data_IF_826726072946
#
_entry.id   IF_826726072946
#
_cell.length_a   1.000
_cell.length_b   1.000
_cell.length_c   1.000
_cell.angle_alpha   90.00
_cell.angle_beta   90.00
_cell.angle_gamma   90.00
#
_symmetry.space_group_name_H-M   'P 1'
#
loop_
_entity.id
_entity.type
_entity.pdbx_description
1 polymer ?
#
# COMPACT_ATOMS: atom_id res chain seq x y z
N UNK A 1 3.94 -22.27 -8.11
CA UNK A 1 2.54 -21.25 -7.80
C UNK A 1 3.39 -19.89 -7.78
N UNK A 2 3.06 -18.85 -8.15
CA UNK A 2 3.28 -17.40 -7.34
C UNK A 2 2.31 -17.00 -6.31
N UNK A 3 2.59 -16.98 -4.99
CA UNK A 3 1.66 -16.47 -4.07
C UNK A 3 1.26 -15.09 -4.36
N UNK A 4 -0.01 -15.07 -4.46
CA UNK A 4 -0.23 -13.50 -4.09
C UNK A 4 -1.27 -12.74 -2.88
N UNK A 5 -0.85 -11.77 -2.75
CA UNK A 5 -1.59 -10.70 -1.79
C UNK A 5 -2.55 -9.57 -2.21
N UNK A 6 -3.60 -9.68 -1.75
CA UNK A 6 -4.89 -8.90 -2.15
C UNK A 6 -5.14 -7.74 -0.93
N UNK A 7 -4.56 -6.37 -1.98
CA UNK A 7 -5.44 -5.19 -1.46
C UNK A 7 -7.27 -5.46 -1.17
N UNK A 8 -7.55 -4.62 -0.59
CA UNK A 8 -8.88 -4.29 -0.51
C UNK A 8 -9.76 -4.07 -1.97
N UNK A 9 -8.87 -2.84 -2.57
CA UNK A 9 -9.32 -3.07 -4.26
C UNK A 9 -9.61 -4.24 -4.85
N UNK A 10 -8.87 -5.12 -4.47
CA UNK A 10 -8.95 -6.13 -5.36
C UNK A 10 -10.54 -7.45 -5.19
N UNK A 11 -10.70 -7.31 -3.77
CA UNK A 11 -12.22 -7.77 -3.34
C UNK A 11 -13.11 -6.48 -3.44
N UNK A 12 -12.87 -5.33 -3.95
CA UNK A 12 -14.25 -4.60 -4.69
C UNK A 12 -14.39 -4.81 -6.22
N UNK A 13 -13.39 -5.76 -6.72
CA UNK A 13 -13.51 -6.14 -8.19
C UNK A 13 -13.47 -7.75 -8.18
N UNK A 14 -14.14 -7.90 -7.05
CA UNK A 14 -14.64 -9.66 -7.22
C UNK A 14 -13.32 -10.63 -7.59
N UNK A 15 -12.24 -10.05 -7.60
CA UNK A 15 -10.63 -11.08 -8.36
C UNK A 15 -10.64 -12.44 -7.21
N UNK A 16 -10.72 -12.09 -6.05
CA UNK A 16 -10.69 -13.66 -5.03
C UNK A 16 -12.01 -14.14 -5.47
N UNK A 17 -12.88 -13.81 -5.50
CA UNK A 17 -14.25 -14.91 -5.67
C UNK A 17 -14.14 -15.59 -7.41
N UNK A 18 -13.41 -14.76 -8.61
CA UNK A 18 -13.35 -15.61 -9.73
C UNK A 18 -12.12 -16.31 -10.16
N UNK A 19 -11.11 -16.66 -9.23
CA UNK A 19 -10.05 -17.27 -8.92
C UNK A 19 -9.91 -18.28 -8.57
N UNK A 20 -9.56 -19.60 -8.58
CA UNK A 20 -9.12 -20.62 -7.48
C UNK A 20 -7.44 -20.62 -6.90
N UNK A 21 -6.94 -19.41 -7.66
CA UNK A 21 -5.49 -19.25 -7.12
C UNK A 21 -5.68 -18.93 -5.50
N UNK A 22 -4.42 -19.92 -4.83
CA UNK A 22 -4.43 -19.23 -2.97
C UNK A 22 -3.91 -18.08 -2.61
N UNK A 23 -4.54 -17.05 -2.09
CA UNK A 23 -4.17 -15.72 -2.16
C UNK A 23 -3.97 -15.43 -0.68
N UNK A 24 -3.24 -14.47 -0.22
CA UNK A 24 -3.34 -14.13 0.96
C UNK A 24 -3.78 -12.79 1.41
N UNK A 25 -3.90 -12.52 2.64
CA UNK A 25 -4.15 -10.80 3.52
C UNK A 25 -4.29 -10.95 4.55
N UNK A 26 -3.72 -9.63 4.78
CA UNK A 26 -3.49 -8.85 6.63
C UNK A 26 -4.98 -9.29 7.17
N UNK A 27 -5.10 -9.00 8.24
CA UNK A 27 -6.30 -9.04 9.25
C UNK A 27 -6.57 -7.43 9.22
N UNK A 28 -5.66 -6.66 9.14
CA UNK A 28 -6.14 -5.10 8.46
C UNK A 28 -7.08 -4.97 7.30
N UNK A 29 -6.80 -5.53 6.57
CA UNK A 29 -7.50 -6.13 5.11
C UNK A 29 -8.79 -6.51 5.50
N UNK A 30 -8.71 -7.33 6.02
CA UNK A 30 -9.88 -8.59 6.38
C UNK A 30 -11.11 -7.62 7.48
N UNK A 31 -10.43 -6.75 7.94
CA UNK A 31 -11.18 -5.92 9.10
C UNK A 31 -11.99 -4.31 7.60
N UNK A 32 -10.88 -4.06 7.18
CA UNK A 32 -11.50 -2.92 6.03
C UNK A 32 -12.87 -3.39 4.75
N UNK A 33 -12.85 -4.94 4.87
CA UNK A 33 -13.68 -5.09 3.76
C UNK A 33 -14.80 -5.82 4.70
N UNK A 34 -15.41 -5.60 5.91
CA UNK A 34 -16.28 -6.02 6.76
C UNK A 34 -17.71 -5.93 6.19
N UNK A 35 -18.11 -5.10 4.75
CA UNK A 35 -19.30 -5.23 4.65
C UNK A 35 -19.89 -6.43 3.40
N UNK A 36 -18.48 -6.74 2.31
CA UNK A 36 -18.60 -7.94 1.78
C UNK A 36 -18.54 -8.54 2.36
N UNK A 37 -17.60 -9.12 3.61
CA UNK A 37 -17.99 -10.41 4.11
C UNK A 37 -19.53 -10.86 4.81
N UNK A 38 -19.98 -9.49 5.63
CA UNK A 38 -21.42 -9.49 6.07
C UNK A 38 -22.16 -9.97 5.35
N UNK A 39 -22.52 -9.31 3.86
CA UNK A 39 -23.31 -9.21 3.22
C UNK A 39 -24.00 -10.71 2.25
N UNK A 40 -22.31 -11.66 2.03
CA UNK A 40 -22.36 -12.71 0.63
C UNK A 40 -22.16 -13.84 2.01
N UNK A 41 -21.38 -14.09 2.77
CA UNK A 41 -20.81 -15.28 3.66
C UNK A 41 -19.35 -15.84 2.86
N UNK A 42 -19.00 -15.01 1.68
CA UNK A 42 -18.02 -15.40 0.38
C UNK A 42 -17.06 -15.20 0.87
N UNK A 43 -16.11 -14.59 1.73
CA UNK A 43 -15.23 -14.26 1.79
C UNK A 43 -14.64 -15.58 3.48
N UNK A 44 -15.75 -16.14 4.75
CA UNK A 44 -15.92 -16.96 5.05
C UNK A 44 -15.43 -18.61 3.91
N UNK A 45 -16.09 -18.48 3.19
CA UNK A 45 -15.83 -19.87 2.13
C UNK A 45 -14.58 -19.93 1.91
N UNK A 46 -14.06 -18.81 1.47
CA UNK A 46 -12.53 -18.57 1.02
C UNK A 46 -11.77 -19.22 1.99
N UNK A 47 -12.10 -18.71 2.97
CA UNK A 47 -11.04 -19.03 4.23
C UNK A 47 -11.30 -21.08 4.37
N UNK A 48 -12.57 -20.80 4.69
CA UNK A 48 -12.78 -22.34 4.95
C UNK A 48 -12.07 -23.34 3.64
N UNK A 49 -12.25 -22.74 2.38
CA UNK A 49 -11.65 -24.33 1.48
C UNK A 49 -10.33 -23.26 1.49
N UNK A 50 -9.59 -22.83 2.22
CA UNK A 50 -7.72 -22.45 2.20
C UNK A 50 -7.97 -21.61 0.28
N UNK A 51 -8.70 -21.17 0.19
CA UNK A 51 -8.27 -20.06 -0.93
C UNK A 51 -8.02 -18.67 -0.93
N UNK A 52 -8.75 -18.53 0.44
CA UNK A 52 -7.89 -17.12 1.20
C UNK A 52 -7.07 -17.21 2.73
N UNK A 53 -5.90 -16.85 3.05
CA UNK A 53 -5.53 -17.15 4.34
C UNK A 53 -4.67 -15.88 4.98
N UNK A 54 -5.20 -15.55 5.72
CA UNK A 54 -4.94 -14.70 7.04
C UNK A 54 -3.34 -14.56 7.42
N UNK A 55 -3.02 -13.68 7.21
CA UNK A 55 -1.66 -13.91 7.78
C UNK A 55 -0.42 -12.29 7.68
N UNK A 56 -0.04 -12.15 9.24
CA UNK A 56 0.86 -11.13 9.61
C UNK A 56 1.83 -10.81 9.34
N UNK A 57 2.44 -9.74 8.54
CA UNK A 57 3.88 -9.60 8.10
C UNK A 57 4.81 -9.27 9.74
N UNK A 58 5.89 -9.87 9.59
CA UNK A 58 6.90 -9.59 10.63
C UNK A 58 7.42 -8.05 10.79
N UNK A 59 7.79 -7.28 11.86
CA UNK A 59 7.76 -6.35 11.78
C UNK A 59 8.80 -6.07 11.04
N UNK A 60 10.03 -6.58 10.60
CA UNK A 60 10.74 -6.23 10.05
C UNK A 60 10.77 -5.85 8.75
N UNK A 61 9.86 -6.58 7.97
CA UNK A 61 9.07 -6.02 6.93
C UNK A 61 8.73 -5.34 6.97
N UNK A 62 7.08 -4.58 7.94
CA UNK A 62 7.08 -3.38 8.72
C UNK A 62 7.54 -2.07 8.18
N UNK A 63 9.06 -2.33 9.08
CA UNK A 63 9.88 -1.67 9.07
C UNK A 63 9.98 -1.42 7.58
N UNK A 64 10.51 -2.11 6.69
CA UNK A 64 11.15 -2.11 5.81
C UNK A 64 10.40 -1.06 4.62
N UNK A 65 9.37 -1.41 5.11
CA UNK A 65 7.88 -1.08 4.14
C UNK A 65 7.92 0.23 4.48
N UNK A 66 7.76 0.84 5.23
CA UNK A 66 7.71 2.39 6.27
C UNK A 66 8.78 3.30 5.30
N UNK A 67 10.18 2.48 5.67
CA UNK A 67 11.13 3.15 5.30
C UNK A 67 11.21 3.84 3.87
N UNK A 68 10.74 1.98 2.82
CA UNK A 68 10.49 2.68 1.70
C UNK A 68 9.32 3.39 1.03
N UNK A 69 7.93 3.85 1.95
CA UNK A 69 7.08 4.79 1.83
C UNK A 69 7.89 6.30 1.98
N UNK A 70 8.63 6.01 3.23
CA UNK A 70 9.13 7.57 3.36
C UNK A 70 10.47 7.76 2.32
N UNK A 71 11.04 7.08 2.06
CA UNK A 71 12.27 7.73 0.98
C UNK A 71 11.16 7.76 -0.71
N UNK A 72 10.06 7.14 -0.79
CA UNK A 72 9.31 7.58 -2.11
C UNK A 72 8.26 8.71 -1.95
N UNK A 73 8.35 9.18 -1.00
CA UNK A 73 7.80 10.12 -0.32
C UNK A 73 6.00 9.82 -0.53
N UNK A 74 5.72 8.78 -0.37
CA UNK A 74 4.10 8.33 -0.15
C UNK A 74 4.06 7.83 1.15
N UNK A 75 4.45 7.64 1.99
CA UNK A 75 4.17 7.48 3.51
C UNK A 75 3.02 8.12 3.99
N UNK A 76 2.93 9.31 3.69
CA UNK A 76 1.26 10.15 4.21
C UNK A 76 0.48 9.87 3.33
N UNK A 77 0.18 8.87 2.28
CA UNK A 77 -0.82 8.57 1.61
C UNK A 77 -0.91 7.03 1.55
N UNK A 78 -0.73 6.31 2.28
CA UNK A 78 -0.82 4.90 2.37
C UNK A 78 -1.31 4.89 4.35
N UNK A 79 -2.19 3.86 4.41
CA UNK A 79 -2.52 3.50 5.48
C UNK A 79 -1.97 2.33 6.57
N UNK A 80 -2.34 2.25 7.11
CA UNK A 80 -1.78 1.06 7.86
C UNK A 80 -2.29 -0.38 7.33
N UNK A 81 -3.39 -0.97 6.54
CA UNK A 81 -3.68 -1.97 5.31
C UNK A 81 -2.60 -1.37 4.42
N UNK A 82 -2.55 -0.29 3.87
CA UNK A 82 -1.72 -0.67 2.60
C UNK A 82 -0.22 -1.01 3.19
N UNK A 83 0.12 -0.47 4.24
CA UNK A 83 1.40 -0.91 5.15
C UNK A 83 1.90 -2.44 5.17
N UNK A 84 0.74 -2.84 5.91
CA UNK A 84 0.86 -4.25 6.11
C UNK A 84 0.90 -4.93 4.55
N UNK A 85 -0.03 -4.55 3.94
CA UNK A 85 -0.25 -5.51 2.42
C UNK A 85 1.19 -5.17 1.70
N UNK A 86 1.65 -4.12 1.89
CA UNK A 86 3.44 -4.52 1.04
C UNK A 86 3.85 -5.03 1.82
N UNK A 87 4.22 -4.93 2.95
CA UNK A 87 4.98 -5.99 4.10
C UNK A 87 4.62 -7.13 3.81
N UNK A 88 3.85 -8.12 3.78
CA UNK A 88 3.01 -9.13 3.93
C UNK A 88 3.88 -9.82 2.39
N UNK A 89 3.31 -9.07 1.28
CA UNK A 89 4.01 -9.00 0.02
C UNK A 89 5.26 -9.31 -0.28
N UNK A 90 6.31 -8.33 0.49
CA UNK A 90 7.56 -8.59 0.74
C UNK A 90 8.12 -10.00 1.86
N UNK A 91 7.86 -10.13 2.93
CA UNK A 91 7.29 -11.30 3.02
C UNK A 91 7.67 -12.40 2.87
N UNK A 92 6.83 -12.84 2.06
CA UNK A 92 6.32 -13.46 1.28
C UNK A 92 6.97 -14.11 0.13
N UNK A 93 7.50 -13.12 -0.61
CA UNK A 93 8.12 -12.79 -1.78
C UNK A 93 6.72 -12.89 -2.98
N UNK A 94 5.75 -12.48 -2.93
CA UNK A 94 4.22 -12.76 -3.19
C UNK A 94 3.80 -11.35 -3.92
N UNK A 95 3.51 -11.74 -5.78
CA UNK A 95 2.89 -10.81 -6.06
C UNK A 95 1.81 -9.97 -5.19
N UNK A 96 1.45 -8.95 -5.65
CA UNK A 96 0.47 -8.12 -5.03
C UNK A 96 -0.57 -7.27 -5.80
N UNK A 97 -1.90 -7.66 -5.66
CA UNK A 97 -2.86 -7.20 -6.19
C UNK A 97 -3.52 -6.30 -5.91
N UNK A 98 -3.44 -4.54 -6.42
CA UNK A 98 -3.80 -3.46 -6.53
C UNK A 98 -3.67 -2.71 -7.17
N UNK A 99 -4.85 -1.40 -6.96
CA UNK A 99 -5.27 -0.82 -8.14
C UNK A 99 -4.55 0.70 -7.25
N UNK A 100 -4.16 0.96 -6.09
CA UNK A 100 -3.64 1.95 -5.11
C UNK A 100 -2.36 2.07 -5.92
N UNK A 101 -1.97 3.97 -6.25
CA UNK A 101 -0.69 4.15 -7.15
C UNK A 101 0.24 4.48 -6.11
N UNK A 102 -0.05 4.60 -5.27
CA UNK A 102 1.08 4.92 -3.97
C UNK A 102 1.56 3.58 -3.36
N UNK A 103 0.61 2.98 -3.06
CA UNK A 103 0.87 1.21 -2.91
C UNK A 103 1.73 0.53 -3.82
N UNK A 104 1.43 0.87 -5.41
CA UNK A 104 2.32 0.26 -6.35
C UNK A 104 3.52 1.06 -6.53
N UNK A 105 3.52 2.21 -6.22
CA UNK A 105 4.78 2.93 -6.54
C UNK A 105 6.08 2.13 -5.49
N UNK A 106 5.57 2.46 -4.01
CA UNK A 106 6.28 1.68 -2.97
C UNK A 106 6.50 0.22 -3.36
N UNK A 107 5.63 -0.46 -3.37
CA UNK A 107 5.50 -1.82 -3.88
C UNK A 107 7.02 -2.16 -4.96
N UNK A 108 6.43 -1.35 -6.08
CA UNK A 108 8.16 -1.48 -7.10
C UNK A 108 9.21 -1.13 -6.34
N UNK A 109 9.69 0.06 -5.93
CA UNK A 109 10.66 0.33 -4.81
C UNK A 109 11.13 -0.88 -4.60
N UNK A 110 10.26 -1.88 -3.45
CA UNK A 110 11.19 -2.68 -3.24
C UNK A 110 11.39 -4.13 -3.87
N UNK A 111 11.17 -4.08 -5.20
CA UNK A 111 10.99 -4.88 -6.42
C UNK A 111 9.72 -6.47 -6.64
N UNK A 112 8.56 -6.29 -5.62
CA UNK A 112 7.56 -6.53 -5.53
C UNK A 112 6.83 -6.37 -7.15
N UNK A 113 6.24 -7.69 -7.61
CA UNK A 113 5.86 -7.50 -8.62
C UNK A 113 4.11 -7.17 -8.11
N UNK A 114 3.84 -6.12 -8.67
CA UNK A 114 2.70 -5.53 -8.81
C UNK A 114 1.95 -5.66 -9.66
N UNK A 115 0.32 -6.58 -9.33
CA UNK A 115 -0.86 -6.73 -10.75
C UNK A 115 -1.96 -5.72 -10.72
N UNK A 116 -2.54 -5.29 -11.40
CA UNK A 116 -3.14 -4.23 -11.24
C UNK A 116 -4.87 -5.00 -11.36
N UNK A 117 -5.40 -4.48 -10.77
CA UNK A 117 -6.77 -5.25 -11.09
C UNK A 117 -7.98 -4.55 -12.24
N UNK A 118 -7.89 -3.48 -12.44
CA UNK A 118 -8.66 -2.75 -13.07
C UNK A 118 -8.18 -1.51 -14.16
N UNK A 119 -6.90 -1.27 -13.87
CA UNK A 119 -6.32 0.14 -14.37
C UNK A 119 -4.55 -0.19 -15.13
N UNK A 120 -4.29 0.28 -15.80
CA UNK A 120 -2.73 -0.15 -16.38
C UNK A 120 -1.79 -0.12 -15.53
N UNK A 121 -2.21 0.31 -14.25
CA UNK A 121 -1.12 0.58 -13.17
C UNK A 121 -0.13 1.56 -13.27
N UNK A 122 1.22 1.50 -12.65
CA UNK A 122 1.93 2.66 -12.78
C UNK A 122 2.75 1.48 -13.57
N UNK A 123 3.85 2.50 -14.74
CA UNK A 123 4.58 1.80 -15.63
C UNK A 123 5.98 2.49 -15.07
N UNK A 124 6.35 3.81 -14.29
CA UNK A 124 7.84 3.79 -13.58
C UNK A 124 7.33 4.63 -12.19
N UNK A 125 8.11 3.71 -11.49
CA UNK A 125 8.25 4.32 -9.88
C UNK A 125 8.62 6.13 -9.65
N UNK A 126 8.12 6.70 -8.87
CA UNK A 126 8.01 7.79 -8.74
C UNK A 126 8.75 8.16 -7.48
N UNK A 127 9.89 9.50 -7.49
CA UNK A 127 9.73 9.85 -5.57
C UNK A 127 8.94 11.04 -5.85
N UNK A 128 8.42 11.14 -4.67
CA UNK A 128 7.82 12.69 -4.25
C UNK A 128 9.00 13.45 -3.49
N UNK A 129 8.79 14.81 -3.78
CA UNK A 129 9.15 16.00 -2.66
C UNK A 129 8.46 16.75 -2.28
N UNK A 130 8.31 17.51 -1.23
CA UNK A 130 7.24 18.16 -0.45
C UNK A 130 7.91 19.48 -0.89
N UNK A 131 7.11 20.59 -1.05
CA UNK A 131 7.33 21.77 -1.28
C UNK A 131 6.66 22.90 -0.76
N UNK A 132 6.40 23.91 -0.03
CA UNK A 132 5.72 24.86 0.56
C UNK A 132 5.45 25.53 -0.59
N UNK A 133 3.89 25.82 -0.84
CA UNK A 133 3.64 26.97 -2.39
C UNK A 133 3.41 28.34 -1.50
N UNK A 134 3.81 28.77 -0.11
CA UNK A 134 3.77 29.97 0.83
C UNK A 134 5.11 30.68 0.59
N UNK A 135 6.31 30.05 0.55
CA UNK A 135 7.23 30.88 0.77
C UNK A 135 8.29 30.08 0.23
N UNK A 136 8.15 29.11 -0.61
CA UNK A 136 8.76 28.53 -1.70
C UNK A 136 9.91 27.43 -1.46
N UNK A 137 9.87 26.99 -0.02
CA UNK A 137 10.49 26.30 0.98
C UNK A 137 10.65 24.62 0.16
N UNK A 138 11.34 24.59 -0.71
CA UNK A 138 11.61 23.32 -1.60
C UNK A 138 12.62 22.29 -0.52
N UNK A 139 12.18 21.66 0.50
CA UNK A 139 12.60 20.22 1.09
C UNK A 139 12.15 19.43 1.19
N UNK A 140 11.95 18.56 1.01
CA UNK A 140 12.85 17.30 1.04
C UNK A 140 12.34 15.48 1.38
N UNK A 141 13.11 14.91 1.52
CA UNK A 141 12.72 13.67 1.75
C UNK A 141 12.31 13.79 3.53
N UNK A 142 11.26 14.31 3.88
CA UNK A 142 11.16 14.33 5.06
C UNK A 142 11.13 12.64 5.92
N UNK A 143 12.60 13.25 6.29
CA UNK A 143 13.39 11.34 6.86
C UNK A 143 12.73 12.22 8.29
N UNK A 144 12.15 11.22 9.12
CA UNK A 144 12.11 11.20 10.62
C UNK A 144 10.58 12.09 11.12
N UNK A 145 10.07 12.44 10.41
CA UNK A 145 8.88 12.82 11.16
C UNK A 145 7.96 12.55 11.11
N UNK A 146 7.46 12.46 12.79
CA UNK A 146 6.14 11.82 12.93
C UNK A 146 5.27 11.34 12.81
N UNK A 147 4.88 9.67 13.29
CA UNK A 147 3.89 8.36 13.17
C UNK A 147 2.71 8.96 12.56
N UNK A 148 2.17 10.68 12.44
CA UNK A 148 0.83 11.16 12.20
C UNK A 148 0.90 11.37 10.82
N UNK A 149 -0.35 10.54 9.70
CA UNK A 149 -0.34 11.23 8.20
C UNK A 149 -0.87 12.25 8.30
N UNK A 150 -0.88 12.98 9.35
CA UNK A 150 -2.03 14.39 9.41
C UNK A 150 -0.97 15.46 8.78
N UNK A 151 -1.59 16.25 8.06
CA UNK A 151 -0.79 17.47 7.36
C UNK A 151 0.68 18.10 7.64
N UNK A 152 0.97 17.80 6.49
CA UNK A 152 2.77 17.98 7.15
C UNK A 152 2.71 19.10 6.69
N UNK A 153 2.80 20.15 7.62
CA UNK A 153 3.39 21.94 7.87
C UNK A 153 4.78 22.31 7.62
N UNK A 154 4.48 23.36 6.67
CA UNK A 154 6.19 23.69 6.70
C UNK A 154 6.62 23.98 7.88
N UNK A 155 8.25 24.09 7.66
CA UNK A 155 8.73 24.31 9.57
C UNK A 155 9.14 25.85 9.50
N UNK A 156 9.13 26.77 7.89
CA UNK A 156 9.03 28.20 8.26
C UNK A 156 7.79 29.10 8.35
N UNK A 157 7.00 28.52 7.50
CA UNK A 157 5.85 29.54 7.59
C UNK A 157 4.11 29.00 7.81
N UNK A 158 4.29 27.47 8.29
CA UNK A 158 3.13 27.09 8.98
C UNK A 158 2.09 26.87 7.84
N UNK A 159 2.24 26.64 6.70
CA UNK A 159 1.14 26.50 5.66
C UNK A 159 1.50 24.83 5.16
N UNK A 160 0.54 24.52 4.62
CA UNK A 160 0.61 23.45 4.13
C UNK A 160 1.28 22.76 3.48
N UNK A 161 2.39 21.38 3.63
CA UNK A 161 3.11 21.10 1.81
C UNK A 161 2.40 20.74 1.29
N UNK A 162 3.04 20.87 -0.07
CA UNK A 162 2.28 19.67 -1.29
C UNK A 162 3.22 19.22 -1.60
N UNK A 163 3.36 17.93 -2.04
CA UNK A 163 4.41 17.36 -3.22
C UNK A 163 4.43 17.10 -4.40
N UNK A 164 5.40 17.40 -5.47
CA UNK A 164 5.72 17.34 -6.68
C UNK A 164 6.38 16.08 -6.93
N UNK A 165 6.45 15.26 -8.08
CA UNK A 165 7.73 14.58 -8.29
C UNK A 165 8.75 15.19 -8.88
N UNK A 166 10.23 14.25 -8.34
CA UNK A 166 11.55 14.58 -8.33
C UNK A 166 11.40 14.23 -10.00
N UNK A 167 11.95 15.17 -10.86
CA UNK A 167 12.36 15.12 -11.90
C UNK A 167 14.40 14.45 -11.79
N UNK A 168 14.22 13.29 -12.89
CA UNK A 168 15.32 11.98 -13.20
C UNK A 168 16.40 13.15 -13.53
#
# INVERSE_FOLDING_TARGET
MAFRVLDSSAFYAGIPFSSNEPSYITSLVYNEIDHIKKDHDAVQILIETKRLTINEPEEKFVTTSIDAAKKSGDFSNLSDEDISTIALSLQLGAELVTDDFAVSNVAKNLNIKVIPVMTDGIKNVVTWRYYCPGCEFDNYLISGASTTRSRIECPRCGNRLKRKPMKN
#
